data_IF_459983603918
#
_entry.id   IF_459983603918
#
_cell.length_a   1.000
_cell.length_b   1.000
_cell.length_c   1.000
_cell.angle_alpha   90.00
_cell.angle_beta   90.00
_cell.angle_gamma   90.00
#
_symmetry.space_group_name_H-M   'P 1'
#
loop_
_entity.id
_entity.type
_entity.pdbx_description
1 polymer ?
#
# COMPACT_ATOMS: atom_id res chain seq x y z
N UNK A 1 20.57 -6.37 -12.25
CA UNK A 1 19.58 -5.38 -10.65
C UNK A 1 20.63 -5.06 -10.59
N UNK A 2 20.54 -2.91 -10.28
CA UNK A 2 21.40 -2.28 -9.69
C UNK A 2 21.15 -2.98 -7.78
N UNK A 3 22.17 -1.79 -7.62
CA UNK A 3 22.59 -2.28 -6.02
C UNK A 3 21.25 -2.29 -5.55
N UNK A 4 19.82 -1.49 -5.22
CA UNK A 4 18.73 -1.36 -4.58
C UNK A 4 18.00 -2.24 -4.78
N UNK A 5 17.64 -2.59 -5.45
CA UNK A 5 16.61 -3.98 -5.90
C UNK A 5 17.67 -5.63 -4.96
N UNK A 6 18.73 -5.22 -5.46
CA UNK A 6 19.29 -6.78 -4.56
C UNK A 6 19.29 -6.58 -3.42
N UNK A 7 19.26 -5.19 -2.53
CA UNK A 7 19.48 -5.13 -1.53
C UNK A 7 17.96 -5.39 -0.26
N UNK A 8 17.49 -5.14 -1.22
CA UNK A 8 15.60 -5.41 -0.70
C UNK A 8 15.41 -6.45 -1.10
N UNK A 9 15.67 -7.18 -1.87
CA UNK A 9 15.58 -9.18 -1.59
C UNK A 9 15.85 -9.49 -0.92
N UNK A 10 17.41 -9.14 -0.45
CA UNK A 10 18.30 -9.52 0.09
C UNK A 10 18.25 -9.50 1.81
N UNK A 11 17.52 -7.71 1.67
CA UNK A 11 16.79 -8.01 3.46
C UNK A 11 15.72 -8.07 3.74
N UNK A 12 14.45 -8.54 2.95
CA UNK A 12 13.55 -9.66 2.62
C UNK A 12 13.51 -11.05 3.17
N UNK A 13 14.75 -11.61 2.74
CA UNK A 13 15.32 -12.63 2.88
C UNK A 13 15.84 -13.01 4.53
N UNK A 14 16.15 -12.22 4.39
CA UNK A 14 17.02 -11.76 5.83
C UNK A 14 16.26 -11.94 7.24
N UNK A 15 14.74 -11.28 6.93
CA UNK A 15 13.26 -10.99 7.67
C UNK A 15 12.52 -12.00 7.81
N UNK A 16 12.55 -12.69 6.89
CA UNK A 16 12.00 -14.05 6.87
C UNK A 16 12.68 -15.10 7.60
N UNK A 17 14.07 -15.47 7.34
CA UNK A 17 15.02 -16.07 8.22
C UNK A 17 15.33 -16.21 9.46
N UNK A 18 14.60 -14.89 10.12
CA UNK A 18 14.75 -14.22 11.71
C UNK A 18 13.32 -14.22 12.11
N UNK A 19 12.41 -13.98 11.19
CA UNK A 19 10.78 -13.98 12.10
C UNK A 19 10.26 -14.81 11.47
N UNK A 20 10.36 -15.94 10.92
CA UNK A 20 9.76 -17.21 10.22
C UNK A 20 10.05 -17.61 8.89
N UNK A 21 11.06 -18.77 8.71
CA UNK A 21 11.10 -18.64 7.83
C UNK A 21 10.38 -19.94 6.83
N UNK A 22 9.40 -20.62 7.34
CA UNK A 22 8.51 -21.13 6.73
C UNK A 22 7.26 -20.14 6.39
N UNK A 23 7.43 -18.84 6.93
CA UNK A 23 5.81 -18.17 6.77
C UNK A 23 5.78 -17.73 5.58
N UNK A 24 4.55 -17.58 4.69
CA UNK A 24 4.31 -17.01 3.58
C UNK A 24 4.41 -15.00 3.88
N UNK A 25 4.40 -14.29 2.93
CA UNK A 25 4.53 -13.50 3.06
C UNK A 25 2.42 -12.98 2.32
N UNK A 26 1.96 -12.17 3.28
CA UNK A 26 0.26 -11.86 3.01
C UNK A 26 0.37 -10.43 2.67
N UNK A 27 0.14 -10.18 1.28
CA UNK A 27 -0.09 -8.21 0.63
C UNK A 27 -1.59 -8.02 0.15
N UNK A 28 -2.01 -7.25 0.72
CA UNK A 28 -3.17 -6.41 -0.16
C UNK A 28 -2.36 -6.01 -1.61
N UNK A 29 -3.35 -6.54 -2.48
CA UNK A 29 -3.30 -5.78 -4.20
C UNK A 29 -4.21 -5.09 -4.42
N UNK A 30 -3.88 -3.97 -4.67
CA UNK A 30 -4.95 -3.29 -5.37
C UNK A 30 -4.89 -3.12 -6.43
N UNK A 31 -3.92 -2.98 -7.16
CA UNK A 31 -3.68 -2.65 -8.64
C UNK A 31 -2.94 -1.56 -8.76
N UNK A 32 -2.43 -0.86 -7.50
CA UNK A 32 -1.68 0.45 -7.66
C UNK A 32 -0.20 0.17 -7.90
N UNK A 33 0.77 0.91 -8.17
CA UNK A 33 2.10 0.71 -8.40
C UNK A 33 2.80 0.31 -6.82
N UNK A 34 2.78 0.68 -5.99
CA UNK A 34 3.20 0.49 -4.46
C UNK A 34 2.87 -0.95 -4.39
N UNK A 35 1.75 -1.25 -4.42
CA UNK A 35 1.47 -2.80 -3.61
C UNK A 35 1.99 -3.86 -4.85
N UNK A 36 2.05 -3.47 -6.40
CA UNK A 36 2.46 -4.48 -7.56
C UNK A 36 4.00 -4.62 -7.20
N UNK A 37 4.52 -3.37 -6.62
CA UNK A 37 6.07 -3.48 -6.42
C UNK A 37 6.64 -4.60 -5.69
N UNK A 38 6.11 -4.42 -3.98
CA UNK A 38 5.64 -4.80 -3.19
C UNK A 38 5.78 -6.52 -3.33
N UNK A 39 4.45 -6.90 -4.14
CA UNK A 39 4.48 -8.25 -4.49
C UNK A 39 5.47 -8.82 -5.51
N UNK A 40 5.88 -7.98 -6.21
CA UNK A 40 7.02 -8.62 -7.43
C UNK A 40 8.20 -8.59 -6.59
N UNK A 41 8.64 -7.78 -5.51
CA UNK A 41 9.78 -7.68 -4.69
C UNK A 41 9.93 -9.26 -3.40
N UNK A 42 8.48 -9.21 -3.39
CA UNK A 42 8.27 -10.42 -2.36
C UNK A 42 8.43 -11.42 -3.48
N UNK A 43 7.83 -11.86 -4.27
CA UNK A 43 8.16 -12.99 -5.39
C UNK A 43 9.32 -13.44 -5.70
N UNK A 44 10.17 -12.36 -5.95
CA UNK A 44 11.64 -12.41 -6.12
C UNK A 44 12.46 -12.86 -5.27
N UNK A 45 12.01 -12.96 -4.04
CA UNK A 45 12.84 -13.31 -2.35
C UNK A 45 12.75 -14.49 -2.35
N UNK A 46 11.20 -14.74 -1.93
CA UNK A 46 10.61 -16.13 -1.27
C UNK A 46 10.24 -16.96 -2.59
N UNK A 47 9.93 -16.34 -3.71
CA UNK A 47 9.10 -17.20 -4.72
C UNK A 47 7.53 -16.83 -4.30
N UNK A 48 7.05 -16.99 -5.59
CA UNK A 48 5.59 -16.94 -6.00
C UNK A 48 4.53 -17.77 -5.17
N UNK A 49 5.20 -19.29 -4.62
CA UNK A 49 4.28 -20.00 -3.68
C UNK A 49 4.31 -19.48 -2.00
N UNK A 50 5.35 -18.67 -2.10
CA UNK A 50 5.30 -18.28 -0.32
C UNK A 50 4.90 -16.62 -0.43
N UNK A 51 3.85 -16.61 -1.60
CA UNK A 51 2.96 -14.69 -1.45
C UNK A 51 2.11 -15.45 -1.26
N UNK A 52 1.06 -14.75 -0.34
CA UNK A 52 -0.43 -15.11 -0.26
C UNK A 52 -0.94 -13.50 -1.13
N UNK A 53 -1.56 -13.22 -2.02
CA UNK A 53 -2.60 -12.08 -2.83
C UNK A 53 -3.83 -11.70 -2.33
N UNK A 54 -4.38 -10.82 -1.73
CA UNK A 54 -5.71 -10.57 -1.04
C UNK A 54 -6.23 -9.56 -1.98
N UNK A 55 -7.01 -9.45 -2.49
CA UNK A 55 -7.88 -8.66 -3.19
C UNK A 55 -9.41 -8.13 -1.98
N UNK A 56 -8.91 -7.24 -2.03
CA UNK A 56 -10.34 -6.45 -1.16
C UNK A 56 -11.41 -5.78 -1.54
N UNK A 57 -12.24 -5.30 -2.23
CA UNK A 57 -12.90 -4.23 -3.37
C UNK A 57 -13.83 -4.04 -2.65
N UNK A 58 -14.56 -2.86 -1.78
CA UNK A 58 -15.42 -2.28 -1.67
C UNK A 58 -16.65 -2.03 -2.63
N UNK A 59 -17.47 -2.96 -2.59
CA UNK A 59 -18.59 -3.19 -3.74
C UNK A 59 -17.99 -3.72 -4.84
N UNK A 60 -18.60 -3.00 -6.08
CA UNK A 60 -18.04 -3.16 -7.40
C UNK A 60 -16.76 -2.30 -7.60
N UNK A 61 -15.67 -2.84 -8.18
CA UNK A 61 -14.73 -2.22 -8.46
C UNK A 61 -13.94 -2.23 -9.96
N UNK A 62 -13.69 -1.19 -10.57
CA UNK A 62 -14.12 -0.96 -12.02
C UNK A 62 -12.18 -1.49 -12.31
N UNK A 63 -11.12 -1.81 -11.84
CA UNK A 63 -10.53 -1.88 -12.02
C UNK A 63 -9.44 -3.19 -11.43
N UNK A 64 -10.31 -4.41 -11.17
CA UNK A 64 -10.40 -5.12 -10.58
C UNK A 64 -9.35 -5.83 -10.97
N UNK A 65 -9.46 -5.73 -12.68
CA UNK A 65 -8.98 -6.80 -13.45
C UNK A 65 -7.21 -6.35 -13.47
N UNK A 66 -6.91 -5.32 -13.06
CA UNK A 66 -5.49 -4.49 -13.13
C UNK A 66 -4.75 -5.78 -12.06
N UNK A 67 -5.45 -5.54 -11.13
CA UNK A 67 -4.90 -6.78 -9.46
C UNK A 67 -4.64 -7.96 -10.20
N UNK A 68 -5.84 -9.07 -11.08
CA UNK A 68 -5.80 -10.57 -11.58
C UNK A 68 -4.71 -10.43 -12.40
N UNK A 69 -4.32 -9.27 -13.53
CA UNK A 69 -3.72 -9.31 -14.36
C UNK A 69 -1.91 -8.99 -13.40
N UNK A 70 -1.87 -8.74 -12.33
CA UNK A 70 -0.82 -8.47 -11.59
C UNK A 70 -0.67 -9.97 -10.89
N UNK A 71 -1.25 -10.52 -10.26
CA UNK A 71 -1.41 -11.55 -9.73
C UNK A 71 -0.98 -12.69 -10.44
N UNK A 72 -1.52 -12.97 -11.74
CA UNK A 72 -1.36 -13.60 -12.96
C UNK A 72 -0.10 -13.73 -13.39
N UNK A 73 0.33 -12.44 -13.69
CA UNK A 73 1.65 -12.02 -14.51
C UNK A 73 2.73 -12.18 -13.07
N UNK A 74 2.59 -12.32 -11.72
CA UNK A 74 3.57 -12.71 -10.74
C UNK A 74 3.40 -14.21 -10.29
N UNK A 75 2.70 -14.91 -11.10
CA UNK A 75 2.27 -16.47 -10.97
C UNK A 75 2.38 -16.94 -9.24
N UNK A 76 1.26 -15.73 -8.44
CA UNK A 76 1.16 -16.12 -7.28
C UNK A 76 0.01 -17.15 -7.74
N UNK A 77 0.16 -18.15 -6.84
CA UNK A 77 -1.17 -19.49 -6.67
C UNK A 77 -2.06 -19.21 -5.53
N UNK A 78 -1.43 -18.78 -4.92
CA UNK A 78 -2.43 -18.65 -3.40
C UNK A 78 -3.20 -17.22 -3.59
N UNK A 79 -4.28 -17.09 -3.71
CA UNK A 79 -5.00 -15.80 -3.60
C UNK A 79 -6.52 -15.77 -3.10
N UNK A 80 -6.81 -14.50 -2.94
CA UNK A 80 -8.44 -14.29 -2.27
C UNK A 80 -8.61 -13.34 -3.21
N UNK A 81 -10.45 -13.15 -3.50
CA UNK A 81 -10.59 -11.95 -3.17
C UNK A 81 -12.15 -11.81 -2.62
N UNK A 82 -12.19 -10.98 -1.54
CA UNK A 82 -13.10 -10.64 -0.30
C UNK A 82 -13.41 -9.23 -0.27
N UNK A 83 -14.94 -9.33 -0.84
CA UNK A 83 -16.16 -8.00 -0.78
C UNK A 83 -15.84 -7.70 0.52
N UNK A 84 -15.22 -6.42 0.88
CA UNK A 84 -15.38 -5.80 2.64
C UNK A 84 -16.88 -5.09 2.79
N UNK A 85 -17.61 -4.51 1.43
CA UNK A 85 -18.86 -3.92 1.50
C UNK A 85 -19.89 -3.94 2.43
N UNK A 86 -20.02 -5.29 2.84
CA UNK A 86 -21.23 -5.61 3.94
C UNK A 86 -20.43 -5.27 5.27
N UNK A 87 -19.09 -5.27 5.15
CA UNK A 87 -18.55 -5.81 7.24
C UNK A 87 -18.74 -4.36 7.00
N UNK A 88 -18.00 -3.12 6.00
CA UNK A 88 -17.74 -1.49 5.91
C UNK A 88 -19.48 -1.48 6.90
N UNK A 89 -20.28 -1.71 5.89
CA UNK A 89 -22.36 -1.13 6.29
C UNK A 89 -22.28 -1.42 7.29
N UNK A 90 -21.82 -2.95 8.17
CA UNK A 90 -22.29 -3.38 9.55
C UNK A 90 -21.57 -2.35 10.36
N UNK A 91 -20.28 -1.80 10.21
CA UNK A 91 -19.85 -1.63 11.03
C UNK A 91 -20.71 0.34 11.26
N UNK A 92 -20.68 0.46 9.68
CA UNK A 92 -20.98 2.29 9.66
C UNK A 92 -22.73 1.72 10.39
N UNK A 93 -23.92 0.91 10.59
CA UNK A 93 -24.60 0.61 11.10
C UNK A 93 -25.01 0.30 13.13
N UNK A 94 -23.79 0.02 13.48
CA UNK A 94 -23.61 -0.31 14.55
C UNK A 94 -23.41 0.99 14.96
N UNK A 95 -22.98 2.05 14.95
CA UNK A 95 -22.57 3.80 15.26
C UNK A 95 -23.93 4.27 16.03
N UNK A 96 -23.97 4.26 16.79
CA UNK A 96 -25.28 5.39 17.74
C UNK A 96 -25.59 6.55 16.93
N UNK A 97 -27.08 6.36 16.69
CA UNK A 97 -27.63 7.75 15.84
C UNK A 97 -26.93 8.64 15.96
N UNK A 98 -26.35 9.63 17.02
CA UNK A 98 -26.14 10.93 17.57
C UNK A 98 -24.70 10.81 17.14
N UNK A 99 -23.80 9.81 16.40
CA UNK A 99 -22.75 10.10 16.02
C UNK A 99 -22.53 10.24 14.69
N UNK A 100 -22.16 11.83 14.68
CA UNK A 100 -22.23 11.96 12.99
C UNK A 100 -20.91 11.41 11.88
N UNK A 101 -21.07 10.76 10.96
CA UNK A 101 -19.86 10.25 10.28
C UNK A 101 -19.52 10.93 9.52
N UNK A 102 -18.21 11.43 10.12
CA UNK A 102 -17.13 12.26 8.86
C UNK A 102 -16.51 11.90 7.69
N UNK A 103 -16.68 12.49 6.85
CA UNK A 103 -15.60 11.71 5.53
C UNK A 103 -14.62 11.04 5.65
N UNK A 104 -13.93 11.65 6.69
CA UNK A 104 -12.66 10.57 7.20
C UNK A 104 -12.89 9.25 7.78
N UNK A 105 -14.44 9.27 8.49
CA UNK A 105 -14.59 7.65 9.01
C UNK A 105 -14.62 6.88 7.51
N UNK A 106 -15.76 7.52 6.50
CA UNK A 106 -15.64 6.62 5.45
C UNK A 106 -14.60 5.92 5.03
N UNK A 107 -13.27 7.38 4.68
CA UNK A 107 -11.79 6.54 4.19
C UNK A 107 -11.60 5.34 4.99
N UNK A 108 -11.22 5.48 6.66
CA UNK A 108 -10.94 4.91 7.48
C UNK A 108 -11.17 3.37 7.75
N UNK A 109 -12.55 3.68 7.89
CA UNK A 109 -13.12 2.01 8.21
C UNK A 109 -12.59 1.39 7.03
N UNK A 110 -12.83 1.70 5.72
CA UNK A 110 -12.82 0.18 5.12
C UNK A 110 -11.38 0.14 4.74
N UNK A 111 -9.90 0.86 5.29
CA UNK A 111 -8.68 0.34 4.91
C UNK A 111 -8.23 -0.53 6.94
N UNK A 112 -9.37 -0.30 7.88
CA UNK A 112 -8.85 -1.06 8.59
C UNK A 112 -9.47 -2.41 8.81
N UNK A 113 -10.80 -2.52 8.05
CA UNK A 113 -11.51 -3.50 7.52
C UNK A 113 -10.55 -4.87 6.75
N UNK A 114 -9.79 -3.69 5.75
CA UNK A 114 -9.13 -4.80 4.96
C UNK A 114 -7.48 -5.03 6.11
N UNK A 115 -6.97 -4.39 6.79
CA UNK A 115 -6.10 -4.91 8.02
C UNK A 115 -6.60 -5.94 8.49
N UNK A 116 -7.66 -5.61 9.08
CA UNK A 116 -8.10 -6.97 9.41
C UNK A 116 -8.32 -8.36 8.23
N UNK A 117 -8.89 -8.35 8.26
CA UNK A 117 -8.95 -9.11 6.76
C UNK A 117 -7.34 -10.04 6.13
N UNK A 118 -6.60 -8.97 6.43
CA UNK A 118 -4.74 -9.68 6.31
C UNK A 118 -4.15 -10.14 7.28
N UNK A 119 -4.67 -9.34 8.37
CA UNK A 119 -4.29 -10.60 9.56
C UNK A 119 -5.00 -11.54 9.91
N UNK A 120 -6.15 -11.80 9.23
CA UNK A 120 -6.90 -12.86 9.91
C UNK A 120 -6.11 -14.19 8.83
N UNK A 121 -5.94 -13.57 8.05
CA UNK A 121 -5.70 -14.42 6.42
C UNK A 121 -3.78 -15.14 7.35
N UNK A 122 -3.06 -14.18 7.38
CA UNK A 122 -1.82 -14.36 7.99
C UNK A 122 -1.88 -15.29 9.34
N UNK A 123 -2.61 -14.94 10.40
CA UNK A 123 -2.65 -16.16 11.62
C UNK A 123 -3.42 -17.66 11.55
N UNK A 124 -4.21 -17.37 9.98
CA UNK A 124 -4.59 -18.70 9.36
C UNK A 124 -3.76 -19.88 8.59
N UNK A 125 -2.52 -19.00 7.72
CA UNK A 125 -1.98 -19.50 6.71
C UNK A 125 -0.03 -19.14 7.11
N UNK A 126 -0.28 -19.20 8.61
CA UNK A 126 1.16 -18.58 9.37
C UNK A 126 1.80 -17.96 8.61
N UNK A 127 1.38 -16.51 8.42
CA UNK A 127 2.06 -15.50 7.64
C UNK A 127 2.60 -14.47 7.93
N UNK A 128 3.32 -13.44 7.40
CA UNK A 128 3.46 -12.00 7.86
C UNK A 128 2.57 -10.90 7.42
N UNK A 129 2.00 -10.44 7.50
CA UNK A 129 1.42 -8.88 6.71
C UNK A 129 2.54 -7.59 6.23
N UNK A 130 2.33 -7.34 5.05
CA UNK A 130 3.28 -6.81 4.32
C UNK A 130 2.11 -4.94 4.17
N UNK A 131 2.86 -4.11 5.03
CA UNK A 131 2.82 -2.66 4.50
C UNK A 131 3.14 -2.03 3.19
N UNK A 132 2.48 -1.68 2.35
CA UNK A 132 2.57 -1.31 1.00
C UNK A 132 2.95 0.54 1.40
N UNK A 133 2.99 0.99 2.22
CA UNK A 133 3.21 2.23 2.01
C UNK A 133 4.43 2.71 1.75
N UNK A 134 4.61 3.86 0.63
CA UNK A 134 6.19 4.27 0.61
C UNK A 134 6.35 6.06 1.52
N UNK A 135 7.95 6.28 1.57
CA UNK A 135 8.63 7.25 2.11
C UNK A 135 7.43 8.39 2.24
N UNK A 136 7.38 8.66 0.72
CA UNK A 136 6.29 9.91 0.79
C UNK A 136 4.82 10.15 1.37
N UNK A 137 4.42 8.92 1.30
CA UNK A 137 2.52 9.19 1.70
C UNK A 137 3.19 9.15 3.58
N UNK A 138 3.87 8.18 3.82
CA UNK A 138 4.28 8.40 5.88
C UNK A 138 4.89 9.54 5.22
N UNK A 139 5.29 10.52 5.08
CA UNK A 139 5.42 11.69 5.08
C UNK A 139 4.45 12.69 5.50
N UNK A 140 3.70 12.31 4.71
CA UNK A 140 2.90 13.34 4.42
C UNK A 140 1.43 13.18 5.35
N UNK A 141 2.13 11.61 6.00
CA UNK A 141 0.79 10.56 6.56
C UNK A 141 -0.72 10.28 5.85
N UNK A 142 -0.55 10.04 4.31
CA UNK A 142 -0.99 9.66 3.64
C UNK A 142 -1.44 8.17 4.14
N UNK A 143 -2.20 7.81 4.56
CA UNK A 143 -2.17 6.52 5.08
C UNK A 143 -3.29 6.71 5.91
N UNK A 144 -3.90 5.46 6.56
CA UNK A 144 -4.97 5.28 7.56
C UNK A 144 -3.75 4.56 9.10
N UNK A 145 -3.42 4.80 9.89
CA UNK A 145 -3.65 4.62 11.19
C UNK A 145 -3.90 2.97 11.54
N UNK A 146 -3.30 2.08 11.45
CA UNK A 146 -4.03 1.01 11.55
C UNK A 146 -4.76 0.36 10.79
N UNK A 147 -4.79 1.18 9.48
CA UNK A 147 -5.23 0.31 8.49
C UNK A 147 -4.43 0.03 7.20
N UNK A 148 -3.97 0.61 6.65
CA UNK A 148 -3.43 0.26 5.66
C UNK A 148 -1.70 0.72 5.84
N UNK A 149 -1.32 1.55 7.01
CA UNK A 149 -0.07 1.89 7.30
C UNK A 149 -0.09 0.97 8.35
N UNK A 150 -1.10 -0.29 8.16
CA UNK A 150 -0.38 -1.64 9.30
C UNK A 150 0.28 -2.34 9.11
N UNK A 151 1.25 -3.60 9.34
CA UNK A 151 2.19 -4.14 8.66
C UNK A 151 3.13 -5.04 9.42
N UNK A 152 3.13 -6.94 9.55
CA UNK A 152 4.43 -6.70 10.28
C UNK A 152 5.47 -6.01 9.82
N UNK A 153 6.07 -5.79 8.52
CA UNK A 153 6.98 -5.50 8.44
C UNK A 153 6.73 -4.49 6.84
N UNK A 154 7.40 -3.56 6.56
CA UNK A 154 7.51 -2.47 5.55
C UNK A 154 8.82 -2.65 4.39
N UNK A 155 8.17 -2.88 3.43
CA UNK A 155 9.42 -3.09 2.26
C UNK A 155 9.56 -1.70 1.49
N UNK A 156 8.79 -0.53 1.28
CA UNK A 156 8.90 0.21 0.44
C UNK A 156 9.01 2.12 1.35
N UNK A 157 8.98 1.34 2.86
CA UNK A 157 8.80 2.78 3.86
C UNK A 157 9.98 3.97 3.62
N UNK A 158 11.23 3.48 2.97
CA UNK A 158 12.24 3.66 2.81
C UNK A 158 12.40 4.11 1.34
N UNK A 159 11.53 4.45 0.66
CA UNK A 159 11.73 4.54 -0.86
C UNK A 159 10.81 5.60 -0.89
N UNK A 160 10.91 6.60 -1.93
CA UNK A 160 9.97 7.68 -2.08
C UNK A 160 8.89 6.99 -3.32
N UNK A 161 8.11 7.72 -4.06
CA UNK A 161 6.82 7.47 -4.64
C UNK A 161 7.56 7.22 -5.99
N UNK A 162 8.73 7.89 -5.99
CA UNK A 162 9.22 8.68 -7.56
C UNK A 162 10.31 6.99 -7.61
N UNK A 163 11.12 6.87 -6.58
CA UNK A 163 11.94 5.64 -6.44
C UNK A 163 11.33 4.18 -6.51
N UNK A 164 10.01 4.16 -5.89
CA UNK A 164 9.05 2.89 -6.22
C UNK A 164 9.12 2.84 -7.47
N UNK A 165 8.66 3.68 -8.29
CA UNK A 165 8.57 3.47 -9.68
C UNK A 165 9.99 3.10 -10.86
N UNK A 166 10.77 3.72 -10.11
CA UNK A 166 12.14 3.51 -11.07
C UNK A 166 12.41 1.58 -10.61
N UNK A 167 12.36 1.24 -8.97
CA UNK A 167 11.97 -0.07 -8.67
C UNK A 167 11.31 -0.76 -9.30
N UNK A 168 9.97 -0.58 -9.79
CA UNK A 168 9.31 -1.14 -10.12
C UNK A 168 9.73 -1.17 -12.33
N UNK A 169 10.24 -0.57 -12.39
CA UNK A 169 11.09 -0.50 -13.87
C UNK A 169 12.19 -1.32 -14.07
N UNK A 170 13.00 -1.83 -13.10
CA UNK A 170 13.99 -2.26 -12.46
C UNK A 170 14.30 -4.02 -12.59
N UNK A 171 12.57 -3.65 -12.20
CA UNK A 171 12.06 -5.58 -11.50
C UNK A 171 11.55 -5.99 -13.39
N UNK A 172 11.44 -4.68 -14.77
CA UNK A 172 11.02 -5.45 -15.46
C UNK A 172 9.04 -5.20 -15.36
N UNK A 173 8.75 -5.02 -14.52
CA UNK A 173 7.42 -4.86 -14.39
C UNK A 173 6.92 -4.18 -16.40
N UNK A 174 5.50 -4.59 -16.29
CA UNK A 174 4.91 -3.92 -17.65
C UNK A 174 4.70 -2.14 -16.92
N UNK A 175 4.47 -1.87 -17.81
CA UNK A 175 4.18 0.12 -17.54
C UNK A 175 2.80 0.02 -16.89
N UNK A 176 1.63 -0.22 -17.59
CA UNK A 176 0.50 -0.44 -17.19
C UNK A 176 0.51 -0.71 -15.36
N UNK A 177 0.99 -1.53 -14.96
CA UNK A 177 1.26 -1.55 -13.61
C UNK A 177 2.02 -0.49 -12.78
N UNK A 178 2.79 0.08 -13.66
CA UNK A 178 3.50 1.21 -12.88
C UNK A 178 3.50 2.62 -13.34
N UNK A 179 2.69 2.83 -14.13
CA UNK A 179 2.62 4.37 -14.42
C UNK A 179 0.68 4.48 -14.53
N UNK A 180 -0.18 3.45 -13.79
CA UNK A 180 -1.33 4.19 -13.47
C UNK A 180 -1.30 4.74 -12.54
N UNK A 181 -2.05 6.63 -12.81
CA UNK A 181 -2.49 7.29 -11.74
C UNK A 181 -2.53 6.31 -10.07
N UNK A 182 -2.38 6.80 -8.88
CA UNK A 182 -2.68 6.24 -7.94
C UNK A 182 -4.13 6.83 -7.70
N UNK A 183 -4.97 6.39 -7.13
CA UNK A 183 -6.39 6.69 -6.91
C UNK A 183 -7.04 5.62 -5.53
N UNK A 184 -7.81 6.22 -4.62
CA UNK A 184 -7.91 6.19 -3.13
C UNK A 184 -8.90 5.26 -3.24
N UNK A 185 -9.60 5.45 -4.62
CA UNK A 185 -10.77 4.24 -4.18
C UNK A 185 -11.77 4.71 -3.61
N UNK A 186 -11.92 5.64 -3.35
CA UNK A 186 -13.52 6.04 -2.48
C UNK A 186 -13.70 7.83 -2.70
N UNK A 187 -12.76 8.70 -3.50
CA UNK A 187 -13.35 9.99 -3.46
C UNK A 187 -13.48 10.06 -5.15
N UNK A 188 -12.76 8.95 -6.19
CA UNK A 188 -12.45 9.45 -7.90
C UNK A 188 -11.86 10.44 -7.96
N UNK A 189 -10.96 10.66 -6.83
CA UNK A 189 -9.81 12.00 -7.29
C UNK A 189 -8.34 10.87 -6.75
N UNK A 190 -7.92 11.55 -7.87
CA UNK A 190 -6.25 11.11 -7.45
C UNK A 190 -5.90 11.34 -6.28
N UNK A 191 -4.99 10.91 -5.41
CA UNK A 191 -4.10 11.16 -4.62
C UNK A 191 -3.49 12.48 -4.39
N UNK A 192 -2.77 13.00 -5.71
CA UNK A 192 -2.30 14.21 -6.19
C UNK A 192 -3.27 15.33 -5.91
N UNK A 193 -4.43 14.47 -6.68
CA UNK A 193 -5.69 15.93 -6.31
C UNK A 193 -6.02 15.99 -4.92
N UNK A 194 -6.28 15.32 -3.75
CA UNK A 194 -6.71 15.33 -2.80
C UNK A 194 -5.23 15.87 -1.87
N UNK A 195 -4.30 15.45 -1.99
CA UNK A 195 -2.85 16.33 -1.31
C UNK A 195 -2.72 17.96 -1.92
N UNK A 196 -3.40 18.24 -3.08
CA UNK A 196 -3.00 19.70 -3.69
C UNK A 196 -1.53 20.15 -4.03
N UNK A 197 -0.97 18.90 -3.92
CA UNK A 197 0.81 18.66 -4.73
C UNK A 197 0.70 17.34 -5.81
N UNK A 198 1.65 17.26 -6.21
CA UNK A 198 2.41 16.07 -6.98
C UNK A 198 3.57 15.27 -5.92
N UNK A 199 3.78 14.00 -6.15
CA UNK A 199 4.52 13.52 -5.50
C UNK A 199 6.13 13.44 -6.04
N UNK A 200 5.72 13.87 -7.37
CA UNK A 200 7.23 14.38 -7.87
C UNK A 200 8.08 16.00 -6.92
N UNK A 201 6.86 16.57 -6.67
CA UNK A 201 7.40 17.86 -6.18
C UNK A 201 7.69 17.52 -4.15
N UNK A 202 6.78 16.39 -4.00
CA UNK A 202 7.18 16.24 -2.85
C UNK A 202 8.71 15.34 -2.57
N UNK A 203 8.98 14.58 -3.62
CA UNK A 203 9.86 13.51 -3.64
C UNK A 203 11.06 14.50 -3.92
N UNK A 204 11.26 15.80 -4.52
CA UNK A 204 12.02 16.67 -5.22
C UNK A 204 12.51 17.46 -3.80
N UNK A 205 11.42 17.44 -3.10
CA UNK A 205 11.56 18.14 -1.40
C UNK A 205 12.48 16.93 -0.79
N UNK A 206 12.29 16.00 -0.47
CA UNK A 206 12.26 14.73 0.24
C UNK A 206 14.14 14.61 0.04
N UNK A 207 14.41 14.66 -1.27
CA UNK A 207 15.57 13.84 -1.87
C UNK A 207 16.52 15.02 -1.76
N UNK A 208 16.37 15.85 -2.60
CA UNK A 208 16.90 17.16 -3.32
C UNK A 208 17.36 18.44 -2.38
N UNK A 209 16.47 18.42 -1.49
CA UNK A 209 15.81 19.58 -0.47
C UNK A 209 15.61 20.97 -1.24
N UNK A 210 15.10 20.53 -2.26
CA UNK A 210 14.28 21.75 -3.24
C UNK A 210 12.78 21.80 -2.60
N UNK A 211 13.52 23.25 -2.07
CA UNK A 211 11.75 23.48 -1.62
C UNK A 211 10.47 24.36 -2.82
N UNK A 212 9.51 23.65 -2.67
CA UNK A 212 8.66 24.16 -3.34
C UNK A 212 8.21 25.40 -3.16
N UNK A 213 7.24 26.28 -4.04
CA UNK A 213 6.54 27.24 -3.74
C UNK A 213 5.47 27.32 -2.11
N UNK A 214 5.57 28.72 -1.42
CA UNK A 214 5.57 28.72 -0.23
C UNK A 214 4.06 28.20 0.19
N UNK A 215 3.05 27.95 -0.58
CA UNK A 215 1.97 27.47 -0.16
C UNK A 215 1.98 25.83 0.18
N UNK A 216 2.49 25.17 -1.02
CA UNK A 216 2.80 23.73 -1.09
C UNK A 216 3.49 23.74 0.11
N UNK A 217 4.68 24.00 0.22
CA UNK A 217 5.68 23.91 1.30
C UNK A 217 4.60 23.57 2.69
N UNK A 218 3.53 24.73 3.14
CA UNK A 218 3.23 24.79 3.96
C UNK A 218 2.45 24.07 4.05
N UNK A 219 1.78 23.30 3.43
CA UNK A 219 0.38 22.27 3.19
C UNK A 219 1.43 21.08 3.35
N UNK A 220 2.77 20.83 3.15
CA UNK A 220 3.30 19.45 3.18
C UNK A 220 3.61 19.38 4.68
N UNK A 221 4.13 20.51 5.34
CA UNK A 221 4.93 20.72 6.84
C UNK A 221 3.67 20.66 7.87
N UNK A 222 2.79 21.01 7.44
CA UNK A 222 1.02 20.88 8.34
C UNK A 222 0.66 19.25 8.00
N UNK A 223 0.87 18.86 6.85
CA UNK A 223 0.66 17.68 7.07
C UNK A 223 1.59 17.14 7.59
N UNK A 224 2.80 16.95 7.52
CA UNK A 224 3.77 15.86 8.36
C UNK A 224 3.59 16.13 9.53
N UNK A 225 3.45 17.31 10.18
CA UNK A 225 3.29 17.88 11.81
C UNK A 225 2.08 17.51 12.05
N UNK A 226 1.23 17.05 11.26
CA UNK A 226 -0.24 16.36 11.68
C UNK A 226 -0.20 14.81 11.72
N UNK A 227 0.52 14.09 11.40
CA UNK A 227 0.99 12.64 11.23
C UNK A 227 2.10 12.11 12.00
N UNK A 228 2.67 13.38 12.80
CA UNK A 228 3.88 12.39 13.51
C UNK A 228 3.43 11.33 14.47
N UNK A 229 1.93 11.53 14.89
CA UNK A 229 1.88 10.75 15.59
C UNK A 229 1.36 9.26 15.43
N UNK A 230 1.50 8.60 14.28
CA UNK A 230 1.27 7.80 13.46
C UNK A 230 2.28 7.00 13.28
#
# INVERSE_FOLDING_TARGET
MTNTVTKIIDWIKEYFIKNGPECKAVIGISGGKDSTVAAALLCKALGPNRVIAVQMPQGFQYDIDVSNEVIDYLEITEHYNINIGSSCQEIFLSLPNDIRIQPQVTSNVPARVRMNILYAIAASRHGRVVNTCNRSEDYVGYSTKFGDAAGDFSILSNYTATEVKEIGIELGLPKNFIEKPPEDGLSGLTDEENLGFSYDVLDNFLLNGITPPYEIYKNIEQRHKRNLHK
#
